data_IF_322429938227
#
_entry.id   IF_322429938227
#
_cell.length_a   1.000
_cell.length_b   1.000
_cell.length_c   1.000
_cell.angle_alpha   90.00
_cell.angle_beta   90.00
_cell.angle_gamma   90.00
#
_symmetry.space_group_name_H-M   'P 1'
#
loop_
_entity.id
_entity.type
_entity.pdbx_description
1 polymer ?
#
# COMPACT_ATOMS: atom_id res chain seq x y z
N UNK A 1 -22.99 12.13 13.00
CA UNK A 1 -21.46 11.83 13.07
C UNK A 1 -20.33 12.87 13.35
N UNK A 2 -19.25 12.41 14.17
CA UNK A 2 -18.28 12.92 14.26
C UNK A 2 -16.83 12.09 13.58
N UNK A 3 -16.10 12.68 12.99
CA UNK A 3 -15.36 11.51 12.10
C UNK A 3 -14.03 12.17 11.75
N UNK A 4 -12.86 11.27 12.48
CA UNK A 4 -11.44 12.03 12.62
C UNK A 4 -10.88 11.19 11.12
N UNK A 5 -10.25 12.45 10.37
CA UNK A 5 -9.46 11.71 9.01
C UNK A 5 -7.62 12.06 10.17
N UNK A 6 -6.82 11.20 9.99
CA UNK A 6 -6.02 10.47 9.79
C UNK A 6 -4.86 10.72 8.76
N UNK A 7 -4.13 12.01 9.46
CA UNK A 7 -3.65 12.47 7.98
C UNK A 7 -2.49 13.50 8.55
N UNK A 8 -1.24 13.34 7.76
CA UNK A 8 -0.21 14.25 8.15
C UNK A 8 -0.09 15.78 7.14
N UNK A 9 -0.68 14.86 5.88
CA UNK A 9 -1.08 15.95 5.04
C UNK A 9 -2.17 16.87 4.66
N UNK A 10 -2.46 17.94 5.81
CA UNK A 10 -3.93 18.23 5.65
C UNK A 10 -4.05 19.19 4.26
N UNK A 11 -3.10 19.46 3.97
CA UNK A 11 -3.81 20.63 2.59
C UNK A 11 -3.50 19.74 1.33
N UNK A 12 -3.33 18.27 1.46
CA UNK A 12 -3.40 17.16 -0.28
C UNK A 12 -4.60 17.20 0.01
N UNK A 13 -4.73 17.11 -1.38
CA UNK A 13 -6.52 17.05 -2.27
C UNK A 13 -7.43 16.30 -1.72
N UNK A 14 -6.92 15.39 -1.62
CA UNK A 14 -7.83 13.65 -1.10
C UNK A 14 -7.99 14.05 0.47
N UNK A 15 -6.92 15.02 1.22
CA UNK A 15 -7.96 15.08 2.70
C UNK A 15 -8.64 16.08 2.51
N UNK A 16 -8.14 17.46 1.72
CA UNK A 16 -9.37 18.45 1.96
C UNK A 16 -10.78 18.14 1.10
N UNK A 17 -10.72 17.19 0.40
CA UNK A 17 -12.03 16.31 -0.79
C UNK A 17 -12.89 15.50 0.61
N UNK A 18 -12.19 14.96 1.32
CA UNK A 18 -12.85 14.24 2.21
C UNK A 18 -13.31 14.27 3.29
N UNK A 19 -12.65 15.69 3.78
CA UNK A 19 -13.30 16.63 4.64
C UNK A 19 -14.83 17.41 4.44
N UNK A 20 -14.65 18.01 3.09
CA UNK A 20 -15.91 19.03 2.61
C UNK A 20 -16.81 17.86 2.22
N UNK A 21 -16.39 16.31 1.70
CA UNK A 21 -17.74 15.57 1.10
C UNK A 21 -18.48 15.46 2.60
N UNK A 22 -17.42 14.96 3.47
CA UNK A 22 -18.18 14.99 5.54
C UNK A 22 -18.98 16.35 5.56
N UNK A 23 -18.41 17.14 5.62
CA UNK A 23 -19.13 18.32 5.96
C UNK A 23 -20.54 18.70 5.17
N UNK A 24 -20.10 18.36 3.81
CA UNK A 24 -21.47 18.15 2.36
C UNK A 24 -22.39 17.79 3.16
N UNK A 25 -22.33 16.44 3.59
CA UNK A 25 -23.82 15.34 4.46
C UNK A 25 -23.98 15.87 5.43
N UNK A 26 -23.28 16.86 6.13
CA UNK A 26 -23.94 17.50 7.57
C UNK A 26 -22.67 16.67 8.66
N UNK A 27 -22.02 15.68 8.38
CA UNK A 27 -21.05 15.04 9.40
C UNK A 27 -19.55 16.31 9.93
N UNK A 28 -19.21 15.81 11.28
CA UNK A 28 -18.44 16.78 12.05
C UNK A 28 -17.23 16.13 11.39
N UNK A 29 -16.01 17.02 10.45
CA UNK A 29 -14.71 15.85 10.21
C UNK A 29 -13.69 16.89 10.69
N UNK A 30 -13.17 16.23 11.29
CA UNK A 30 -11.47 16.88 11.81
C UNK A 30 -10.03 16.17 11.38
N UNK A 31 -9.06 16.85 10.89
CA UNK A 31 -7.95 16.29 9.92
C UNK A 31 -7.31 16.02 11.36
N UNK A 32 -6.62 15.24 11.60
CA UNK A 32 -5.75 14.69 13.29
C UNK A 32 -4.37 14.24 12.07
N UNK A 33 -3.74 15.16 12.60
CA UNK A 33 -2.70 14.61 12.62
C UNK A 33 -1.18 13.43 13.65
N UNK A 34 -1.47 11.84 12.81
CA UNK A 34 -1.30 10.56 13.08
C UNK A 34 0.15 10.99 14.01
N UNK A 35 0.83 11.26 13.49
CA UNK A 35 2.08 11.52 14.87
C UNK A 35 1.83 12.48 16.35
N UNK A 36 0.52 13.06 16.30
CA UNK A 36 0.34 13.66 17.52
C UNK A 36 -0.32 12.97 18.24
N UNK A 37 -0.99 11.35 18.04
CA UNK A 37 -1.20 10.69 18.85
C UNK A 37 -0.40 10.35 19.87
N UNK A 38 -0.73 9.58 21.29
CA UNK A 38 -0.19 8.92 22.24
C UNK A 38 -1.02 7.77 22.54
N UNK A 39 -0.57 6.65 22.68
CA UNK A 39 -1.42 5.50 22.75
C UNK A 39 -1.25 5.04 24.46
N UNK A 40 -2.13 5.24 25.27
CA UNK A 40 -2.00 4.79 26.68
C UNK A 40 -2.50 3.62 26.88
N UNK A 41 -1.72 2.71 27.63
CA UNK A 41 -1.93 1.00 27.52
C UNK A 41 -1.97 1.43 29.02
N UNK A 42 -1.76 1.88 30.11
CA UNK A 42 -1.52 1.77 31.82
C UNK A 42 -3.08 1.65 31.93
N UNK A 43 -4.19 2.33 31.38
CA UNK A 43 -5.53 1.81 32.10
C UNK A 43 -6.25 0.81 31.37
N UNK A 44 -7.59 0.00 32.21
CA UNK A 44 -7.79 -1.16 31.99
C UNK A 44 -8.91 -0.60 30.28
N UNK A 45 -9.18 0.39 30.32
CA UNK A 45 -10.24 0.54 28.78
C UNK A 45 -8.97 0.97 28.00
N UNK A 46 -9.08 0.64 26.70
CA UNK A 46 -8.28 1.56 25.78
C UNK A 46 -8.76 2.94 25.29
N UNK A 47 -7.44 3.40 25.10
CA UNK A 47 -7.79 5.01 24.69
C UNK A 47 -6.56 5.75 24.08
N UNK A 48 -6.90 7.02 23.93
CA UNK A 48 -5.65 7.17 22.75
C UNK A 48 -5.53 9.20 23.95
N UNK A 49 -4.50 9.25 23.42
CA UNK A 49 -3.87 10.93 23.76
C UNK A 49 -3.91 11.64 22.65
N UNK A 50 -4.26 12.89 21.83
CA UNK A 50 -4.05 13.97 20.80
C UNK A 50 -3.32 14.95 21.45
N UNK A 51 -2.40 15.63 21.50
CA UNK A 51 -1.38 16.43 21.52
C UNK A 51 -1.50 16.38 23.27
N UNK A 52 -1.48 15.41 24.53
CA UNK A 52 -1.20 15.13 25.76
C UNK A 52 -2.84 15.50 26.48
N UNK A 53 -4.04 15.34 25.38
CA UNK A 53 -5.04 15.25 25.82
C UNK A 53 -6.17 14.05 25.79
N UNK A 54 -6.61 13.64 26.75
CA UNK A 54 -7.77 12.58 26.16
C UNK A 54 -8.85 12.60 24.93
N UNK A 55 -8.77 12.37 24.00
CA UNK A 55 -9.02 12.14 22.58
C UNK A 55 -10.50 11.63 23.30
N UNK A 56 -10.95 12.82 22.41
CA UNK A 56 -12.77 12.58 22.68
C UNK A 56 -13.57 11.68 21.44
N UNK A 57 -14.51 11.39 21.95
CA UNK A 57 -15.08 10.30 21.03
C UNK A 57 -15.40 10.81 19.36
N UNK A 58 -15.44 9.39 18.48
CA UNK A 58 -15.48 9.44 17.42
C UNK A 58 -16.30 8.45 16.51
N UNK A 59 -17.26 8.41 15.80
CA UNK A 59 -17.87 7.41 15.32
C UNK A 59 -17.10 6.35 14.59
N UNK A 60 -16.38 7.17 13.41
CA UNK A 60 -15.24 6.66 12.68
C UNK A 60 -13.83 7.27 12.21
N UNK A 61 -13.38 6.89 11.93
CA UNK A 61 -11.95 7.26 11.19
C UNK A 61 -11.58 7.27 9.81
N UNK A 62 -11.10 7.89 8.96
CA UNK A 62 -10.61 7.69 7.75
C UNK A 62 -9.32 7.87 7.90
N UNK A 63 -8.47 6.46 8.00
CA UNK A 63 -6.78 6.83 8.07
C UNK A 63 -6.18 6.81 6.56
N UNK A 64 -5.56 7.83 6.59
CA UNK A 64 -4.85 8.72 5.03
C UNK A 64 -2.83 8.26 6.27
N UNK A 65 -3.14 7.39 6.21
CA UNK A 65 -1.11 6.81 6.82
C UNK A 65 -0.84 6.64 5.74
N UNK A 66 0.28 7.71 5.46
CA UNK A 66 1.56 7.29 4.94
C UNK A 66 2.91 6.41 4.96
N UNK A 67 3.63 5.68 3.94
CA UNK A 67 4.52 4.78 3.72
C UNK A 67 5.08 5.26 4.66
N UNK A 68 5.86 6.20 5.21
CA UNK A 68 6.80 6.77 5.84
C UNK A 68 7.05 6.70 7.68
N UNK A 69 4.95 6.22 7.93
CA UNK A 69 4.94 6.18 9.06
C UNK A 69 3.95 4.89 9.18
N UNK A 70 4.21 3.73 8.70
CA UNK A 70 3.10 2.83 8.23
C UNK A 70 2.92 1.85 9.89
N UNK A 71 4.13 1.92 10.52
CA UNK A 71 3.96 1.41 11.76
C UNK A 71 3.16 1.78 12.50
N UNK A 72 3.81 3.13 13.08
CA UNK A 72 3.50 3.52 14.24
C UNK A 72 1.63 4.22 13.80
N UNK A 73 1.10 4.57 12.61
CA UNK A 73 -0.34 5.02 11.97
C UNK A 73 -0.85 3.87 12.08
N UNK A 74 -0.28 2.58 11.33
CA UNK A 74 -1.54 1.33 11.80
C UNK A 74 -1.79 0.99 13.62
N UNK A 75 -0.77 1.19 14.26
CA UNK A 75 -0.51 1.11 15.76
C UNK A 75 -1.93 1.97 16.15
N UNK A 76 -1.58 3.17 15.92
CA UNK A 76 -3.10 4.11 15.93
C UNK A 76 -4.19 3.72 15.35
N UNK A 77 -4.36 3.26 14.10
CA UNK A 77 -5.56 2.77 14.00
C UNK A 77 -6.21 1.07 14.57
N UNK A 78 -5.26 0.83 15.33
CA UNK A 78 -5.26 -0.97 15.89
C UNK A 78 -6.08 -0.36 17.12
N UNK A 79 -5.41 0.84 17.84
CA UNK A 79 -6.27 1.28 19.47
C UNK A 79 -7.10 2.07 18.95
N UNK A 80 -7.62 2.63 17.59
CA UNK A 80 -8.89 2.86 17.49
C UNK A 80 -9.77 1.55 17.23
N UNK A 81 -9.37 0.56 16.62
CA UNK A 81 -10.28 -0.89 16.45
C UNK A 81 -10.34 -1.30 18.17
N UNK A 82 -9.48 -1.31 19.34
CA UNK A 82 -10.03 -1.50 20.40
C UNK A 82 -10.71 -0.44 21.03
N UNK A 83 -11.12 0.39 20.31
CA UNK A 83 -12.19 1.30 21.20
C UNK A 83 -13.58 1.41 20.47
N UNK A 84 -13.69 0.72 20.04
CA UNK A 84 -14.69 -0.03 19.05
C UNK A 84 -15.02 1.57 17.87
N UNK A 85 -13.92 1.81 17.63
CA UNK A 85 -14.44 2.59 16.39
C UNK A 85 -14.39 2.26 15.01
N UNK A 86 -15.36 2.48 14.04
CA UNK A 86 -14.77 2.22 12.98
C UNK A 86 -13.65 2.66 11.65
N UNK A 87 -13.06 1.80 11.21
CA UNK A 87 -12.16 1.85 10.77
C UNK A 87 -11.50 1.49 9.26
N UNK A 88 -12.44 2.42 8.24
CA UNK A 88 -12.34 1.78 6.31
C UNK A 88 -10.93 2.62 6.64
N UNK A 89 -9.28 2.69 5.71
CA UNK A 89 -9.55 0.64 6.28
C UNK A 89 -9.06 0.30 7.01
N UNK A 90 -8.85 -0.68 7.45
CA UNK A 90 -8.36 -1.70 8.84
C UNK A 90 -7.41 -1.45 8.91
N UNK A 91 -6.39 -1.42 10.25
CA UNK A 91 -5.03 -1.55 10.51
C UNK A 91 -4.01 -2.50 9.49
N UNK A 92 -5.03 -3.76 9.68
CA UNK A 92 -4.64 -4.84 9.15
C UNK A 92 -4.73 -5.10 7.37
N UNK A 93 -6.17 -4.44 6.95
CA UNK A 93 -6.02 -4.13 5.51
C UNK A 93 -5.05 -3.37 5.35
N UNK A 94 -4.42 -2.01 5.86
CA UNK A 94 -3.51 -0.84 5.27
C UNK A 94 -2.32 -1.80 5.39
N UNK A 95 -1.63 -2.63 6.47
CA UNK A 95 -0.31 -3.25 6.66
C UNK A 95 -0.30 -4.52 5.49
N UNK A 96 -1.34 -4.98 5.11
CA UNK A 96 -1.51 -6.43 3.89
C UNK A 96 -1.49 -5.69 2.96
N UNK A 97 -1.59 -4.22 2.41
CA UNK A 97 -1.94 -3.85 1.34
C UNK A 97 -0.18 -3.16 0.81
N UNK A 98 0.45 -2.84 2.13
CA UNK A 98 1.66 -2.14 1.79
C UNK A 98 2.85 -3.51 1.73
N UNK A 99 2.90 -4.45 2.44
CA UNK A 99 4.18 -5.87 1.69
C UNK A 99 2.54 -6.37 0.42
N UNK A 100 3.52 -5.92 -0.48
CA UNK A 100 3.61 -6.58 -1.84
C UNK A 100 3.54 -8.48 -1.60
N UNK A 101 4.48 -9.12 -0.96
CA UNK A 101 4.23 -10.21 -1.04
C UNK A 101 3.26 -10.92 -0.32
N UNK A 102 2.91 -10.33 0.45
CA UNK A 102 1.37 -10.35 1.27
C UNK A 102 0.65 -10.18 0.39
N UNK A 103 0.53 -9.08 -0.17
CA UNK A 103 -0.87 -9.00 -0.47
C UNK A 103 -0.94 -9.97 -1.92
N UNK A 104 -0.11 -10.24 -2.63
CA UNK A 104 0.31 -11.48 -3.56
C UNK A 104 -0.43 -12.53 -3.31
N UNK A 105 0.00 -12.82 -2.11
CA UNK A 105 -0.41 -14.14 -1.79
C UNK A 105 -1.81 -14.29 -1.19
N UNK A 106 -2.28 -13.19 -0.54
CA UNK A 106 -3.81 -13.09 -0.62
C UNK A 106 -4.51 -13.39 -1.39
N UNK A 107 -4.06 -12.62 -2.67
CA UNK A 107 -5.18 -12.56 -3.64
C UNK A 107 -5.02 -14.23 -4.42
N UNK A 108 -3.82 -14.54 -4.23
CA UNK A 108 -3.96 -16.07 -4.63
C UNK A 108 -4.56 -16.99 -4.23
N UNK A 109 -4.45 -16.73 -2.99
CA UNK A 109 -5.41 -17.83 -1.82
C UNK A 109 -7.17 -17.99 -2.26
N UNK A 110 -7.30 -16.71 -2.87
CA UNK A 110 -8.76 -16.44 -3.48
C UNK A 110 -8.14 -16.57 -5.46
N UNK A 111 -7.67 -17.20 -5.85
CA UNK A 111 -7.49 -17.45 -7.22
C UNK A 111 -7.72 -16.33 -7.97
N UNK A 112 -7.42 -14.82 -7.14
CA UNK A 112 -7.35 -13.76 -8.50
C UNK A 112 -6.23 -13.89 -9.63
N UNK A 113 -6.53 -13.83 -10.52
CA UNK A 113 -5.44 -13.61 -11.53
C UNK A 113 -4.18 -12.53 -11.42
N UNK A 114 -2.98 -13.28 -11.89
CA UNK A 114 -2.01 -12.48 -11.53
C UNK A 114 -1.22 -12.56 -12.59
N UNK A 115 -0.28 -11.80 -13.13
CA UNK A 115 1.39 -11.87 -13.74
C UNK A 115 1.51 -13.34 -12.84
N UNK A 116 2.05 -14.18 -13.62
CA UNK A 116 3.43 -14.79 -12.71
C UNK A 116 4.22 -14.71 -11.72
N UNK A 117 4.47 -14.62 -10.42
CA UNK A 117 5.16 -14.64 -9.73
C UNK A 117 5.76 -15.00 -8.46
N UNK A 118 7.29 -14.69 -8.35
CA UNK A 118 8.46 -15.81 -7.67
C UNK A 118 8.71 -14.79 -6.48
N UNK A 119 8.95 -15.36 -5.04
CA UNK A 119 9.92 -14.72 -4.60
C UNK A 119 10.71 -15.69 -4.01
N UNK A 120 12.35 -15.30 -4.23
CA UNK A 120 13.19 -16.64 -3.59
C UNK A 120 14.30 -15.65 -2.94
N UNK A 121 15.27 -16.64 -1.64
CA UNK A 121 16.41 -15.80 -1.06
C UNK A 121 17.42 -16.42 -1.50
N UNK A 122 17.77 -17.71 -1.74
CA UNK A 122 18.62 -18.23 -1.85
C UNK A 122 19.15 -18.12 -3.88
N UNK A 123 20.26 -17.76 -3.90
CA UNK A 123 21.07 -17.45 -5.22
C UNK A 123 20.55 -18.40 -5.97
N UNK A 124 20.88 -19.84 -5.83
CA UNK A 124 20.57 -20.99 -6.31
C UNK A 124 19.12 -21.12 -6.89
N UNK A 125 18.37 -20.57 -6.49
CA UNK A 125 17.00 -20.98 -6.98
C UNK A 125 16.38 -19.72 -7.58
N UNK A 126 17.07 -18.49 -7.81
CA UNK A 126 16.97 -17.27 -8.52
C UNK A 126 16.44 -18.03 -10.10
N UNK A 127 17.33 -18.87 -11.06
CA UNK A 127 17.27 -19.29 -11.84
C UNK A 127 16.32 -20.11 -12.60
N UNK A 128 15.59 -20.93 -11.55
CA UNK A 128 14.38 -21.66 -11.78
C UNK A 128 13.63 -21.17 -11.37
N UNK A 129 13.22 -19.89 -10.40
CA UNK A 129 12.45 -18.80 -10.50
C UNK A 129 11.90 -17.87 -11.60
N UNK A 130 13.01 -17.57 -12.46
CA UNK A 130 12.59 -16.68 -13.40
C UNK A 130 12.25 -17.77 -14.53
N UNK A 131 12.50 -18.81 -14.32
CA UNK A 131 11.71 -20.20 -15.32
C UNK A 131 9.99 -20.50 -14.93
N UNK A 132 10.21 -20.34 -13.64
CA UNK A 132 8.99 -20.82 -13.39
C UNK A 132 7.83 -19.81 -13.59
N UNK A 133 8.29 -18.66 -13.81
CA UNK A 133 7.50 -17.57 -13.93
C UNK A 133 6.98 -16.86 -15.56
N UNK A 134 7.28 -18.29 -16.36
CA UNK A 134 7.96 -17.90 -17.35
C UNK A 134 8.93 -17.75 -18.63
N UNK A 135 10.20 -17.51 -18.06
CA UNK A 135 11.35 -17.08 -18.59
C UNK A 135 11.24 -15.68 -18.97
N UNK A 136 12.46 -14.93 -19.67
CA UNK A 136 12.10 -13.33 -19.70
C UNK A 136 11.59 -13.35 -20.90
N UNK A 137 11.28 -11.35 -20.61
CA UNK A 137 11.82 -10.47 -20.08
C UNK A 137 10.82 -10.87 -18.61
N UNK A 138 11.44 -10.17 -17.69
CA UNK A 138 10.99 -10.16 -16.48
C UNK A 138 10.92 -8.95 -15.61
N UNK A 139 9.80 -8.88 -14.85
CA UNK A 139 10.16 -7.19 -14.11
C UNK A 139 10.76 -7.74 -12.26
N UNK A 140 11.57 -7.09 -11.93
CA UNK A 140 11.83 -7.42 -11.01
C UNK A 140 11.71 -6.14 -9.78
N UNK A 141 11.07 -6.69 -8.79
CA UNK A 141 10.18 -5.43 -7.74
C UNK A 141 10.60 -5.78 -5.97
N UNK A 142 10.90 -4.56 -5.56
CA UNK A 142 11.57 -4.36 -4.57
C UNK A 142 10.54 -4.50 -3.60
N UNK A 143 10.68 -5.19 -2.46
CA UNK A 143 9.37 -5.55 -1.91
C UNK A 143 9.39 -4.17 -1.37
N UNK A 144 10.41 -3.38 -0.79
CA UNK A 144 10.35 -1.86 -0.36
C UNK A 144 10.72 -0.91 -1.24
N UNK A 145 9.58 -0.19 -0.81
CA UNK A 145 9.82 0.91 -1.78
C UNK A 145 8.43 1.29 -2.38
N UNK A 146 8.16 3.09 -2.48
CA UNK A 146 7.13 3.98 -3.14
C UNK A 146 7.16 4.52 -4.19
N UNK A 147 6.20 4.90 -5.14
CA UNK A 147 6.14 5.58 -6.28
C UNK A 147 7.23 5.17 -7.68
N UNK A 148 7.40 3.65 -7.79
CA UNK A 148 7.92 3.14 -8.72
C UNK A 148 9.54 2.82 -8.82
N UNK A 149 10.02 3.32 -7.69
CA UNK A 149 11.29 3.50 -6.92
C UNK A 149 11.44 2.01 -6.92
N UNK A 150 12.61 1.14 -7.67
CA UNK A 150 12.43 -0.20 -7.14
C UNK A 150 11.54 -1.10 -8.28
N UNK A 151 11.43 -0.87 -9.40
CA UNK A 151 10.27 -1.47 -10.49
C UNK A 151 11.77 -2.41 -11.67
N UNK A 152 12.04 -3.04 -11.89
CA UNK A 152 13.03 -2.64 -12.84
C UNK A 152 13.12 -4.10 -13.88
N UNK A 153 12.57 -3.24 -15.58
CA UNK A 153 12.53 -4.20 -16.58
C UNK A 153 13.94 -5.20 -16.87
N UNK A 154 14.45 -6.50 -16.81
CA UNK A 154 15.10 -7.24 -17.04
C UNK A 154 15.20 -8.13 -18.49
N UNK A 155 15.57 -7.92 -19.50
CA UNK A 155 14.85 -8.50 -21.01
C UNK A 155 15.36 -9.70 -21.01
N UNK A 156 16.55 -9.90 -20.48
CA UNK A 156 17.09 -11.46 -20.46
C UNK A 156 17.20 -11.98 -19.04
N UNK A 157 17.66 -13.65 -19.44
CA UNK A 157 17.64 -14.29 -17.88
C UNK A 157 18.68 -13.63 -17.38
N UNK A 158 19.78 -13.65 -18.26
CA UNK A 158 21.00 -13.35 -17.44
C UNK A 158 21.20 -12.21 -16.82
N UNK A 159 20.84 -10.99 -17.63
CA UNK A 159 20.07 -9.61 -17.09
C UNK A 159 19.51 -9.53 -15.92
N UNK A 160 18.23 -10.80 -15.35
CA UNK A 160 18.03 -10.51 -14.70
C UNK A 160 18.34 -10.98 -12.97
N UNK A 161 19.68 -12.39 -13.66
CA UNK A 161 20.13 -12.86 -12.31
C UNK A 161 21.11 -11.90 -11.94
N UNK A 162 21.91 -11.40 -12.96
CA UNK A 162 22.90 -10.07 -12.29
C UNK A 162 22.36 -9.43 -11.22
N UNK A 163 21.19 -8.66 -11.62
CA UNK A 163 20.36 -7.99 -10.90
C UNK A 163 19.65 -8.10 -9.70
N UNK A 164 19.35 -9.71 -9.57
CA UNK A 164 18.80 -10.21 -8.03
C UNK A 164 19.72 -10.55 -7.48
N UNK A 165 21.28 -11.17 -7.98
CA UNK A 165 22.25 -11.46 -7.30
C UNK A 165 23.00 -10.09 -6.75
N UNK A 166 23.19 -8.86 -7.58
CA UNK A 166 23.00 -7.41 -6.82
C UNK A 166 22.53 -7.00 -5.50
N UNK A 167 21.11 -7.13 -5.83
CA UNK A 167 20.00 -7.18 -4.55
C UNK A 167 20.26 -7.47 -3.62
N UNK A 168 20.36 -9.17 -3.46
CA UNK A 168 20.71 -10.12 -2.67
C UNK A 168 21.94 -9.62 -1.79
N UNK A 169 22.91 -9.09 -2.23
CA UNK A 169 24.24 -8.74 -1.80
C UNK A 169 24.27 -7.49 -1.32
N UNK A 170 23.00 -6.32 -1.15
CA UNK A 170 22.73 -5.23 -0.27
C UNK A 170 21.48 -5.96 0.47
N UNK A 171 20.89 -7.10 0.69
CA UNK A 171 20.17 -7.53 1.51
C UNK A 171 18.72 -7.09 1.38
N UNK A 172 18.61 -6.92 0.21
CA UNK A 172 17.47 -6.36 -0.72
C UNK A 172 16.42 -7.70 -0.85
N UNK A 173 15.29 -7.67 -0.53
CA UNK A 173 14.15 -8.83 -1.14
C UNK A 173 13.37 -8.28 -2.10
N UNK A 174 13.52 -9.54 -3.20
CA UNK A 174 12.76 -8.99 -4.59
C UNK A 174 11.69 -9.99 -4.62
N UNK A 175 10.71 -9.34 -5.70
CA UNK A 175 9.84 -10.72 -6.49
C UNK A 175 10.19 -10.38 -8.04
N UNK A 176 9.95 -11.51 -8.50
CA UNK A 176 10.16 -11.80 -9.82
C UNK A 176 8.91 -12.28 -10.20
N UNK A 177 8.49 -11.29 -11.73
CA UNK A 177 6.98 -11.88 -12.33
C UNK A 177 7.35 -11.50 -13.84
N UNK A 178 6.60 -12.15 -14.06
CA UNK A 178 6.06 -12.21 -15.69
C UNK A 178 6.00 -10.85 -16.11
N UNK A 179 7.01 -10.47 -17.31
CA UNK A 179 6.46 -9.09 -17.91
C UNK A 179 5.15 -9.17 -18.75
N UNK A 180 4.27 -8.46 -18.74
CA UNK A 180 3.31 -8.54 -19.52
C UNK A 180 3.44 -6.85 -20.35
N UNK A 181 3.48 -7.96 -21.49
CA UNK A 181 4.16 -6.76 -22.82
C UNK A 181 3.04 -6.45 -23.34
N UNK A 182 1.81 -6.41 -23.50
CA UNK A 182 0.73 -6.08 -24.16
C UNK A 182 0.01 -5.06 -23.24
N UNK A 183 0.18 -4.83 -21.86
CA UNK A 183 0.06 -3.54 -21.45
C UNK A 183 1.42 -2.81 -21.17
N UNK A 184 2.19 -2.99 -21.71
CA UNK A 184 3.66 -2.27 -21.93
C UNK A 184 3.20 -0.45 -21.95
N UNK A 185 3.71 0.05 -20.93
CA UNK A 185 3.04 1.75 -20.94
C UNK A 185 1.67 1.94 -20.07
N UNK A 186 1.10 1.04 -20.09
CA UNK A 186 -0.52 1.13 -20.07
C UNK A 186 -1.07 0.23 -18.19
N UNK A 187 -2.12 0.48 -17.85
CA UNK A 187 -2.54 0.10 -16.81
C UNK A 187 -3.83 0.74 -16.76
N UNK A 188 -4.99 -0.41 -15.91
CA UNK A 188 -5.74 0.30 -15.47
C UNK A 188 -6.09 0.94 -13.89
N UNK A 189 -6.72 1.97 -13.45
CA UNK A 189 -6.90 2.40 -11.81
C UNK A 189 -8.29 1.82 -11.45
N UNK A 190 -8.82 1.43 -10.68
CA UNK A 190 -10.04 0.99 -10.60
C UNK A 190 -9.73 1.62 -9.27
N UNK A 191 -10.87 2.37 -8.80
CA UNK A 191 -11.27 2.77 -7.34
C UNK A 191 -12.33 2.14 -6.74
N UNK A 192 -12.19 1.57 -5.74
CA UNK A 192 -13.22 0.32 -5.02
C UNK A 192 -13.72 0.67 -3.76
N UNK A 193 -14.84 0.72 -3.27
CA UNK A 193 -15.59 1.28 -1.89
C UNK A 193 -16.49 0.47 -1.94
N UNK A 194 -16.22 -0.32 -0.76
CA UNK A 194 -17.19 -1.05 -0.30
C UNK A 194 -17.05 -2.01 -1.58
N UNK A 195 -17.73 -3.01 -1.78
CA UNK A 195 -18.10 -3.78 -2.54
C UNK A 195 -18.27 -3.19 -4.37
N UNK A 196 -18.26 -1.68 -4.48
CA UNK A 196 -18.18 -1.64 -6.00
C UNK A 196 -17.05 -0.55 -6.41
N UNK A 197 -17.10 -0.80 -7.69
CA UNK A 197 -16.23 0.06 -8.50
C UNK A 197 -17.08 1.40 -8.82
N UNK A 198 -16.28 2.39 -8.69
CA UNK A 198 -16.55 4.05 -8.31
C UNK A 198 -16.70 4.56 -9.78
N UNK A 199 -15.30 4.38 -9.74
CA UNK A 199 -14.60 5.29 -10.75
C UNK A 199 -13.58 3.89 -11.43
N UNK A 200 -13.01 4.56 -12.52
CA UNK A 200 -11.91 3.80 -13.09
C UNK A 200 -11.23 4.84 -14.16
N UNK A 201 -10.04 4.83 -14.46
CA UNK A 201 -9.32 5.37 -15.15
C UNK A 201 -8.05 4.51 -16.14
N UNK A 202 -7.80 4.85 -17.44
CA UNK A 202 -6.33 3.78 -17.81
C UNK A 202 -5.34 5.22 -17.74
N UNK A 203 -4.41 4.57 -17.34
CA UNK A 203 -3.31 5.72 -17.41
C UNK A 203 -2.27 4.99 -18.72
N UNK A 204 -1.28 6.17 -19.05
CA UNK A 204 -0.39 5.60 -20.06
C UNK A 204 0.48 6.31 -20.13
N UNK A 205 1.99 5.89 -20.24
CA UNK A 205 3.11 6.20 -19.88
C UNK A 205 3.40 7.67 -21.14
N UNK A 206 4.82 8.23 -21.14
CA UNK A 206 4.81 8.90 -21.67
C UNK A 206 6.21 8.41 -22.64
N UNK A 207 6.49 8.66 -23.70
CA UNK A 207 7.41 7.95 -24.02
C UNK A 207 8.18 6.02 -24.37
N UNK A 208 9.00 5.84 -23.81
CA UNK A 208 9.99 4.40 -24.14
C UNK A 208 9.41 3.88 -22.24
N UNK A 209 8.91 4.66 -21.06
CA UNK A 209 8.82 4.21 -20.16
C UNK A 209 7.47 2.90 -19.86
N UNK A 210 7.69 2.03 -19.66
CA UNK A 210 6.90 1.06 -19.44
C UNK A 210 5.93 0.89 -17.99
N UNK A 211 6.20 1.88 -17.36
CA UNK A 211 5.87 2.33 -16.20
C UNK A 211 4.72 3.17 -16.46
N UNK A 212 3.34 3.14 -16.26
CA UNK A 212 2.29 4.41 -16.48
C UNK A 212 2.00 5.20 -15.15
N UNK A 213 2.90 5.30 -14.47
CA UNK A 213 2.60 6.28 -13.08
C UNK A 213 2.16 7.66 -13.16
N UNK A 214 1.55 8.07 -12.89
CA UNK A 214 1.08 9.66 -12.69
C UNK A 214 2.40 10.50 -11.52
N UNK A 215 2.71 11.17 -12.03
CA UNK A 215 3.85 11.36 -10.87
C UNK A 215 3.35 12.94 -10.80
#
# INVERSE_FOLDING_TARGET
MKLAILSRAPQAYSTQRLKAAAEHRGHRALVLNTLRFAIDLATEEPDLRYRGKQLSDYDAILPRIGNSITYFGTAVVRQFEQMDVYTPNTANGISNSRDKLRAIQILSRHNIEMPATAFVRNRADVRPAIESVGGAPVVIKLLEGTQGIGVILAPTIKVAEAIIETLHSTRQNVLIQRFVSESRGRDIRALVVGDRVVAAMRRQASGDEFRSNVH
#
